data_IF_300576046756
#
_entry.id   IF_300576046756
#
_cell.length_a   1.000
_cell.length_b   1.000
_cell.length_c   1.000
_cell.angle_alpha   90.00
_cell.angle_beta   90.00
_cell.angle_gamma   90.00
#
_symmetry.space_group_name_H-M   'P 1'
#
loop_
_entity.id
_entity.type
_entity.pdbx_description
1 polymer ?
#
# COMPACT_ATOMS: atom_id res chain seq x y z
N UNK A 1 44.68 61.21 -21.42
CA UNK A 1 44.30 60.38 -22.91
C UNK A 1 42.95 59.28 -22.40
N UNK A 2 41.38 60.33 -22.84
CA UNK A 2 40.24 59.62 -22.57
C UNK A 2 40.00 58.76 -23.85
N UNK A 3 40.32 57.53 -23.83
CA UNK A 3 39.63 56.57 -25.02
C UNK A 3 38.29 56.28 -24.95
N UNK A 4 37.72 57.17 -26.15
CA UNK A 4 35.73 57.23 -25.99
C UNK A 4 35.66 55.97 -27.30
N UNK A 5 35.30 55.03 -26.69
CA UNK A 5 34.79 53.75 -27.96
C UNK A 5 33.54 54.37 -28.67
N UNK A 6 33.03 54.58 -29.81
CA UNK A 6 31.58 55.09 -30.20
C UNK A 6 30.95 53.61 -29.90
N UNK A 7 29.79 53.49 -29.85
CA UNK A 7 29.21 52.74 -29.57
C UNK A 7 28.46 51.91 -31.17
N UNK A 8 28.30 50.88 -31.56
CA UNK A 8 28.38 50.15 -32.86
C UNK A 8 27.10 50.30 -33.40
N UNK A 9 27.03 50.88 -35.09
CA UNK A 9 26.02 51.16 -35.83
C UNK A 9 24.73 50.48 -36.56
N UNK A 10 24.97 49.16 -35.74
CA UNK A 10 24.31 47.87 -36.32
C UNK A 10 23.70 47.18 -35.05
N UNK A 11 22.53 46.94 -34.71
CA UNK A 11 21.59 45.88 -33.48
C UNK A 11 21.98 44.68 -35.04
N UNK A 12 22.71 43.69 -33.89
CA UNK A 12 22.67 41.95 -34.43
C UNK A 12 21.18 41.75 -35.12
N UNK A 13 20.42 41.18 -36.48
CA UNK A 13 19.31 40.86 -36.85
C UNK A 13 18.53 39.92 -35.90
N UNK A 14 17.48 40.57 -35.40
CA UNK A 14 16.88 39.79 -34.65
C UNK A 14 15.74 38.46 -34.81
N UNK A 15 16.14 38.23 -36.26
CA UNK A 15 15.39 37.46 -36.87
C UNK A 15 15.79 35.75 -36.47
N UNK A 16 16.71 35.74 -35.51
CA UNK A 16 16.22 34.25 -34.54
C UNK A 16 15.34 34.10 -33.47
N UNK A 17 15.35 35.43 -33.40
CA UNK A 17 14.05 35.91 -32.31
C UNK A 17 12.47 36.35 -32.75
N UNK A 18 12.39 34.69 -33.51
CA UNK A 18 11.07 34.33 -34.06
C UNK A 18 10.71 33.48 -32.58
N UNK A 19 9.72 33.86 -32.01
CA UNK A 19 8.83 33.35 -31.21
C UNK A 19 8.32 32.20 -31.89
N UNK A 20 9.39 30.81 -30.86
CA UNK A 20 8.08 29.98 -31.86
C UNK A 20 6.66 29.93 -31.40
N UNK A 21 5.94 29.30 -32.30
CA UNK A 21 4.69 29.50 -31.83
C UNK A 21 4.68 28.89 -30.54
N UNK A 22 4.39 29.48 -29.32
CA UNK A 22 4.17 28.87 -28.32
C UNK A 22 2.96 27.74 -28.40
N UNK A 23 3.47 26.72 -28.28
CA UNK A 23 2.65 25.04 -28.36
C UNK A 23 1.29 25.22 -27.67
N UNK A 24 0.05 25.59 -28.09
CA UNK A 24 -0.96 25.53 -27.38
C UNK A 24 -0.11 25.19 -25.79
N UNK A 25 -0.57 25.48 -24.96
CA UNK A 25 -0.45 24.82 -23.40
C UNK A 25 -1.39 23.43 -23.22
N UNK A 26 -0.92 22.52 -24.12
CA UNK A 26 -1.65 20.89 -24.15
C UNK A 26 -2.43 21.63 -22.58
N UNK A 27 -3.83 22.10 -22.24
CA UNK A 27 -4.57 21.14 -20.77
C UNK A 27 -4.63 19.82 -20.69
N UNK A 28 -3.52 19.67 -20.12
CA UNK A 28 -3.39 18.24 -19.33
C UNK A 28 -4.47 17.55 -18.76
N UNK A 29 -5.29 17.19 -19.92
CA UNK A 29 -6.42 16.58 -19.20
C UNK A 29 -6.27 15.70 -18.03
N UNK A 30 -6.41 16.05 -16.73
CA UNK A 30 -5.83 14.99 -15.59
C UNK A 30 -6.69 13.83 -15.40
N UNK A 31 -7.91 13.86 -15.82
CA UNK A 31 -8.70 12.85 -16.22
C UNK A 31 -8.32 11.53 -16.79
N UNK A 32 -7.87 12.29 -17.86
CA UNK A 32 -7.09 11.46 -19.09
C UNK A 32 -5.65 10.79 -18.73
N UNK A 33 -4.98 11.42 -17.84
CA UNK A 33 -3.45 11.03 -17.36
C UNK A 33 -3.90 10.21 -16.19
N UNK A 34 -5.03 10.65 -15.54
CA UNK A 34 -4.96 9.77 -14.55
C UNK A 34 -5.55 8.54 -14.62
N UNK A 35 -6.66 8.13 -15.85
CA UNK A 35 -7.38 6.96 -16.79
C UNK A 35 -5.63 6.60 -17.18
N UNK A 36 -4.67 7.03 -17.89
CA UNK A 36 -3.48 6.19 -18.40
C UNK A 36 -2.66 6.00 -17.25
N UNK A 37 -2.81 6.55 -16.34
CA UNK A 37 -1.93 6.23 -14.66
C UNK A 37 -2.47 5.07 -14.33
N UNK A 38 -3.87 4.98 -14.49
CA UNK A 38 -4.72 3.55 -14.06
C UNK A 38 -4.66 2.26 -14.99
N UNK A 39 -4.82 2.77 -16.18
CA UNK A 39 -4.46 1.64 -17.08
C UNK A 39 -3.14 1.19 -16.61
N UNK A 40 -2.30 2.11 -16.71
CA UNK A 40 -0.53 1.61 -16.55
C UNK A 40 0.07 1.21 -15.22
N UNK A 41 -0.75 1.36 -14.31
CA UNK A 41 -0.97 0.83 -13.32
C UNK A 41 -1.75 -0.85 -13.03
N UNK A 42 -2.49 -0.86 -13.98
CA UNK A 42 -2.95 -2.20 -14.23
C UNK A 42 -4.48 -2.49 -13.51
N UNK A 43 -4.94 -1.24 -13.21
CA UNK A 43 -5.95 -1.39 -11.90
C UNK A 43 -7.70 -0.56 -13.35
N UNK A 44 -7.36 -1.31 -14.44
CA UNK A 44 -8.06 -1.62 -15.80
C UNK A 44 -8.71 -3.06 -15.42
N UNK A 45 -9.81 -2.80 -16.08
CA UNK A 45 -10.68 -4.63 -15.73
C UNK A 45 -10.13 -5.23 -16.74
N UNK A 46 -9.36 -6.51 -16.54
CA UNK A 46 -8.73 -7.69 -17.15
C UNK A 46 -9.69 -8.35 -18.07
N UNK A 47 -11.00 -8.56 -17.72
CA UNK A 47 -12.52 -8.88 -18.43
C UNK A 47 -11.78 -10.49 -18.34
N UNK A 48 -10.93 -11.14 -17.70
CA UNK A 48 -10.68 -12.30 -17.20
C UNK A 48 -10.89 -12.83 -15.77
N UNK A 49 -11.15 -13.78 -15.60
CA UNK A 49 -11.41 -14.26 -13.59
C UNK A 49 -9.46 -14.27 -13.60
N UNK A 50 -9.29 -13.75 -12.36
CA UNK A 50 -7.72 -13.61 -11.58
C UNK A 50 -7.16 -12.93 -12.84
N UNK A 51 -7.39 -12.16 -13.69
CA UNK A 51 -6.89 -11.28 -14.54
C UNK A 51 -5.67 -10.39 -14.16
N UNK A 52 -6.53 -9.57 -13.26
CA UNK A 52 -5.98 -8.39 -11.94
C UNK A 52 -4.64 -9.18 -11.33
N UNK A 53 -5.11 -10.00 -10.82
CA UNK A 53 -3.69 -10.50 -10.24
C UNK A 53 -2.24 -10.87 -10.73
N UNK A 54 -2.91 -11.55 -11.79
CA UNK A 54 -1.85 -12.60 -12.82
C UNK A 54 -1.27 -10.92 -13.64
N UNK A 55 -1.27 -10.12 -13.88
CA UNK A 55 -1.23 -8.96 -13.70
C UNK A 55 -0.13 -8.46 -13.09
N UNK A 56 -0.44 -8.39 -11.97
CA UNK A 56 0.27 -7.95 -10.72
C UNK A 56 1.51 -8.80 -10.48
N UNK A 57 1.62 -9.54 -10.71
CA UNK A 57 2.50 -10.78 -10.21
C UNK A 57 3.54 -10.80 -11.25
N UNK A 58 3.09 -10.59 -13.02
CA UNK A 58 4.01 -9.84 -13.87
C UNK A 58 4.67 -9.08 -13.80
N UNK A 59 4.05 -8.30 -12.82
CA UNK A 59 4.77 -6.68 -13.29
C UNK A 59 5.85 -6.73 -12.03
N UNK A 60 5.44 -7.26 -11.16
CA UNK A 60 6.33 -7.76 -9.45
C UNK A 60 7.47 -8.32 -10.02
N UNK A 61 7.47 -9.96 -10.67
CA UNK A 61 8.08 -11.04 -10.55
C UNK A 61 9.63 -10.34 -10.99
N UNK A 62 10.10 -9.65 -11.60
CA UNK A 62 11.21 -9.00 -12.59
C UNK A 62 12.01 -8.44 -11.30
N UNK A 63 11.14 -7.73 -10.36
CA UNK A 63 12.21 -7.18 -9.09
C UNK A 63 11.97 -7.84 -7.77
N UNK A 64 11.55 -8.19 -7.62
CA UNK A 64 11.38 -9.38 -6.10
C UNK A 64 13.10 -9.89 -6.52
N UNK A 65 13.83 -10.58 -7.32
CA UNK A 65 15.15 -10.48 -6.55
C UNK A 65 16.19 -9.20 -6.20
N UNK A 66 15.72 -8.11 -7.11
CA UNK A 66 16.56 -7.27 -6.96
C UNK A 66 16.09 -6.66 -5.43
N UNK A 67 15.00 -6.75 -4.97
CA UNK A 67 14.09 -6.13 -3.41
C UNK A 67 15.40 -7.06 -2.31
N UNK A 68 15.52 -7.95 -2.68
CA UNK A 68 16.96 -8.76 -1.52
C UNK A 68 18.16 -8.01 -1.82
N UNK A 69 18.96 -8.07 -2.58
CA UNK A 69 20.23 -7.31 -2.89
C UNK A 69 20.11 -5.73 -2.52
N UNK A 70 19.05 -4.97 -2.80
CA UNK A 70 19.01 -3.70 -2.30
C UNK A 70 18.54 -3.74 -0.48
N UNK A 71 17.89 -4.80 0.24
CA UNK A 71 17.52 -4.93 1.31
C UNK A 71 19.06 -5.19 2.03
N UNK A 72 19.63 -5.64 1.73
CA UNK A 72 21.28 -5.84 2.36
C UNK A 72 22.05 -4.82 2.50
N UNK A 73 21.55 -3.27 1.85
CA UNK A 73 22.25 -2.08 2.58
C UNK A 73 22.52 -2.22 4.26
N UNK A 74 23.29 -1.04 4.51
CA UNK A 74 23.69 -0.66 5.99
C UNK A 74 22.96 0.00 6.75
N UNK A 75 22.30 0.81 5.47
CA UNK A 75 20.82 2.07 5.52
C UNK A 75 19.46 1.36 6.22
N UNK A 76 19.76 -0.06 5.72
CA UNK A 76 18.16 -0.52 5.54
C UNK A 76 18.48 -1.06 7.29
N UNK A 77 19.47 -1.71 7.98
CA UNK A 77 19.12 -2.12 9.46
C UNK A 77 18.66 -1.16 10.12
N UNK A 78 19.38 0.29 10.13
CA UNK A 78 18.46 1.31 10.96
C UNK A 78 17.15 2.11 10.81
N UNK A 79 16.11 1.68 9.99
CA UNK A 79 15.13 1.61 9.88
C UNK A 79 14.55 -0.20 9.90
N UNK A 80 14.70 -0.77 10.00
CA UNK A 80 14.42 -2.36 10.62
C UNK A 80 14.31 -2.16 12.38
N UNK A 81 15.51 -1.61 12.90
CA UNK A 81 15.15 -1.38 14.34
C UNK A 81 14.08 -0.49 14.93
N UNK A 82 14.33 0.65 14.17
CA UNK A 82 12.83 1.30 14.34
C UNK A 82 11.67 0.59 13.87
N UNK A 83 11.27 -0.11 12.45
CA UNK A 83 9.90 -0.30 12.74
C UNK A 83 9.82 -1.64 13.24
N UNK A 84 10.90 -2.20 14.37
CA UNK A 84 10.88 -2.96 14.94
C UNK A 84 9.92 -2.59 16.54
N UNK A 85 10.53 -1.74 16.94
CA UNK A 85 9.90 -0.63 18.32
C UNK A 85 8.50 -0.26 18.23
N UNK A 86 8.59 0.42 16.75
CA UNK A 86 7.69 1.34 16.51
C UNK A 86 5.91 0.28 16.10
N UNK A 87 5.98 -0.98 15.61
CA UNK A 87 5.20 -2.20 15.17
C UNK A 87 4.92 -2.80 16.73
N UNK A 88 5.81 -3.43 17.29
CA UNK A 88 5.96 -3.89 18.34
C UNK A 88 4.95 -3.30 19.58
N UNK A 89 5.40 -1.52 19.75
CA UNK A 89 4.18 -0.74 20.65
C UNK A 89 2.94 -1.40 20.76
N UNK A 90 2.18 -1.14 19.81
CA UNK A 90 0.83 -1.13 19.31
C UNK A 90 0.15 -2.54 19.02
N UNK A 91 0.96 -3.05 18.82
CA UNK A 91 0.97 -4.86 18.71
C UNK A 91 0.38 -5.19 20.18
N UNK A 92 1.64 -4.75 21.64
CA UNK A 92 1.48 -5.49 22.72
C UNK A 92 0.30 -4.55 23.55
N UNK A 93 -0.10 -3.22 22.81
CA UNK A 93 -1.10 -2.39 23.51
C UNK A 93 -2.21 -3.05 22.96
N UNK A 94 -3.11 -3.28 21.71
CA UNK A 94 -3.84 -4.12 21.33
C UNK A 94 -4.01 -5.41 21.80
N UNK A 95 -2.80 -6.12 21.88
CA UNK A 95 -3.23 -7.06 22.21
C UNK A 95 -3.23 -7.63 23.75
N UNK A 96 -2.95 -6.75 24.54
CA UNK A 96 -3.73 -6.46 26.02
C UNK A 96 -5.01 -5.75 26.10
N UNK A 97 -5.90 -4.37 25.37
CA UNK A 97 -6.73 -4.43 25.32
C UNK A 97 -7.81 -5.84 24.79
N UNK A 98 -7.19 -6.13 23.80
CA UNK A 98 -7.90 -7.58 23.09
C UNK A 98 -7.75 -8.94 24.39
N UNK A 99 -6.92 -8.85 25.07
CA UNK A 99 -7.06 -9.72 25.94
C UNK A 99 -7.97 -9.78 27.03
N UNK A 100 -8.19 -8.46 27.57
CA UNK A 100 -9.15 -8.11 28.77
C UNK A 100 -10.61 -7.74 28.06
N UNK A 101 -10.95 -7.18 26.49
CA UNK A 101 -11.90 -7.15 26.44
C UNK A 101 -12.81 -8.89 26.07
N UNK A 102 -11.33 -10.23 25.40
CA UNK A 102 -12.05 -11.35 25.15
C UNK A 102 -12.01 -11.98 26.35
N UNK A 103 -12.15 -11.77 27.41
CA UNK A 103 -11.29 -12.72 28.45
C UNK A 103 -10.67 -13.56 28.83
N UNK A 104 -9.15 -13.15 28.32
CA UNK A 104 -7.96 -13.90 28.05
C UNK A 104 -8.04 -14.83 26.85
N UNK A 105 -9.31 -15.07 25.97
CA UNK A 105 -9.25 -15.95 25.31
C UNK A 105 -8.26 -15.64 23.64
N UNK A 106 -7.87 -14.36 23.65
CA UNK A 106 -7.13 -14.08 22.66
C UNK A 106 -6.02 -12.35 23.00
N UNK A 107 -4.81 -13.24 23.83
CA UNK A 107 -3.85 -12.25 24.34
C UNK A 107 -2.84 -11.83 23.80
N UNK A 108 -1.87 -10.85 24.24
CA UNK A 108 -0.91 -10.73 23.09
C UNK A 108 0.21 -11.41 22.64
N UNK A 109 0.51 -12.44 23.24
CA UNK A 109 1.55 -13.43 22.78
C UNK A 109 0.49 -13.76 21.06
N UNK A 110 -0.18 -14.25 21.58
CA UNK A 110 -1.35 -14.38 20.16
C UNK A 110 -0.96 -13.49 18.95
N UNK A 111 -1.32 -12.35 19.63
CA UNK A 111 -1.20 -11.32 18.45
C UNK A 111 -0.21 -11.15 18.12
N UNK A 112 0.95 -11.10 18.75
CA UNK A 112 2.32 -11.24 18.78
C UNK A 112 2.82 -12.32 17.33
N UNK A 113 2.05 -13.44 17.28
CA UNK A 113 2.42 -15.05 16.70
C UNK A 113 1.83 -14.71 15.26
N UNK A 114 0.42 -14.22 15.33
CA UNK A 114 -0.44 -13.80 14.01
C UNK A 114 0.41 -12.76 13.65
N UNK A 115 0.67 -11.56 13.96
CA UNK A 115 1.45 -10.51 13.38
C UNK A 115 2.72 -10.44 12.70
N UNK A 116 3.31 -11.71 13.33
CA UNK A 116 4.32 -12.38 12.52
C UNK A 116 4.56 -13.04 11.58
N UNK A 117 3.28 -14.07 11.66
CA UNK A 117 3.07 -14.65 10.65
C UNK A 117 2.42 -14.07 9.32
N UNK A 118 1.39 -13.29 9.93
CA UNK A 118 0.96 -12.03 8.60
C UNK A 118 2.38 -11.34 8.06
N UNK A 119 2.86 -10.81 8.53
CA UNK A 119 4.06 -9.79 8.62
C UNK A 119 4.97 -10.78 7.36
N UNK A 120 5.10 -11.80 7.76
CA UNK A 120 6.26 -12.39 7.57
C UNK A 120 5.43 -12.96 5.57
N UNK A 121 4.40 -13.62 5.99
CA UNK A 121 3.16 -14.12 4.43
C UNK A 121 3.49 -12.40 3.66
N UNK A 122 3.38 -11.27 3.89
CA UNK A 122 2.59 -10.17 3.22
C UNK A 122 4.02 -9.95 3.01
N UNK A 123 4.99 -9.68 3.57
CA UNK A 123 6.12 -9.52 3.05
C UNK A 123 7.42 -9.95 2.07
N UNK A 124 6.95 -11.58 2.03
CA UNK A 124 6.92 -12.66 0.29
C UNK A 124 6.34 -12.32 -0.70
N UNK A 125 4.86 -12.49 0.25
CA UNK A 125 4.03 -11.89 -1.53
C UNK A 125 3.31 -11.14 -1.73
N UNK A 126 3.38 -9.66 -0.81
CA UNK A 126 2.55 -8.68 -1.26
C UNK A 126 2.99 -8.07 -2.61
N UNK A 127 2.31 -7.46 -3.45
CA UNK A 127 2.56 -6.35 -4.62
C UNK A 127 3.17 -5.33 -3.27
N UNK A 128 3.29 -4.80 -2.54
CA UNK A 128 3.84 -3.53 -2.26
C UNK A 128 4.60 -4.05 -0.57
N UNK A 129 5.68 -4.31 -0.43
CA UNK A 129 6.27 -4.58 0.87
C UNK A 129 6.65 -3.80 1.90
N UNK A 130 6.63 -2.36 1.24
CA UNK A 130 6.83 -0.92 2.11
C UNK A 130 5.54 -0.81 3.44
N UNK A 131 4.35 -1.82 3.02
CA UNK A 131 2.97 -1.46 3.45
C UNK A 131 2.99 -2.61 5.10
N UNK A 132 2.84 -1.58 6.00
CA UNK A 132 3.10 -2.17 7.81
C UNK A 132 1.07 -2.71 7.85
N UNK A 133 1.85 -3.83 7.91
CA UNK A 133 0.38 -4.76 8.71
C UNK A 133 0.25 -4.53 10.25
N UNK A 134 -0.96 -4.02 10.75
CA UNK A 134 -1.35 -3.80 12.04
C UNK A 134 -2.35 -4.54 12.38
N UNK A 135 -2.79 -4.25 13.73
CA UNK A 135 -4.30 -4.21 14.63
C UNK A 135 -4.41 -2.54 14.38
N UNK A 136 -5.53 -2.74 13.89
CA UNK A 136 -6.50 -0.93 14.07
C UNK A 136 -7.42 -1.03 14.96
N UNK A 137 -7.78 0.27 15.38
CA UNK A 137 -8.94 0.50 16.45
C UNK A 137 -10.17 0.08 15.74
N UNK A 138 -10.58 0.08 14.76
CA UNK A 138 -11.94 -0.28 14.58
C UNK A 138 -11.90 -1.94 14.06
N UNK A 139 -11.31 -2.60 14.08
CA UNK A 139 -10.37 -4.42 14.11
C UNK A 139 -11.21 -4.51 15.73
N UNK A 140 -10.21 -3.31 16.44
CA UNK A 140 -10.69 -4.11 17.86
C UNK A 140 -12.02 -3.95 18.58
N UNK A 141 -12.72 -2.66 18.11
CA UNK A 141 -14.35 -2.31 18.47
C UNK A 141 -14.97 -3.32 17.86
N UNK A 142 -14.87 -4.14 16.66
CA UNK A 142 -15.81 -5.26 15.80
C UNK A 142 -15.40 -6.36 17.01
N UNK A 143 -14.38 -6.68 16.89
CA UNK A 143 -13.89 -8.01 18.15
C UNK A 143 -14.85 -7.85 19.13
N UNK A 144 -14.27 -6.59 20.18
CA UNK A 144 -15.33 -7.09 21.38
C UNK A 144 -16.72 -7.13 21.02
N UNK A 145 -17.59 -6.30 19.82
CA UNK A 145 -18.96 -6.30 20.01
C UNK A 145 -18.75 -8.05 19.63
N UNK A 146 -18.25 -8.36 18.84
CA UNK A 146 -18.60 -10.17 18.07
C UNK A 146 -17.98 -10.90 19.48
N UNK A 147 -17.22 -10.54 20.52
CA UNK A 147 -16.92 -11.10 21.81
C UNK A 147 -18.37 -11.29 22.75
N UNK A 148 -19.20 -10.14 22.82
CA UNK A 148 -19.98 -9.76 23.93
C UNK A 148 -21.27 -10.29 22.98
N UNK A 149 -21.74 -10.10 21.55
CA UNK A 149 -22.64 -11.07 20.67
C UNK A 149 -22.86 -12.60 21.26
N UNK A 150 -21.29 -12.72 21.33
CA UNK A 150 -21.55 -14.45 21.26
C UNK A 150 -21.31 -15.01 22.84
N UNK A 151 -21.22 -13.87 23.80
CA UNK A 151 -21.29 -14.27 25.21
C UNK A 151 -22.86 -14.20 25.82
N UNK A 152 -23.62 -12.93 25.18
CA UNK A 152 -25.00 -12.81 24.89
C UNK A 152 -25.63 -14.04 24.44
N UNK A 153 -25.55 -14.67 23.63
CA UNK A 153 -26.42 -15.67 23.34
C UNK A 153 -25.96 -16.96 23.29
N UNK A 154 -24.88 -17.06 23.95
CA UNK A 154 -24.20 -18.48 24.61
C UNK A 154 -23.44 -19.60 23.39
N UNK A 155 -22.91 -19.05 22.51
CA UNK A 155 -22.20 -19.14 21.47
C UNK A 155 -20.52 -18.93 21.43
N UNK A 156 -19.68 -19.70 21.25
CA UNK A 156 -17.86 -20.36 21.31
C UNK A 156 -17.81 -19.41 20.41
N UNK A 157 -16.86 -18.26 20.82
CA UNK A 157 -16.24 -17.22 20.24
C UNK A 157 -15.34 -18.02 19.34
N UNK A 158 -14.66 -18.47 19.68
CA UNK A 158 -13.70 -19.17 18.79
C UNK A 158 -13.76 -19.59 17.45
N UNK A 159 -15.11 -20.57 17.57
CA UNK A 159 -16.03 -21.45 16.56
C UNK A 159 -16.38 -20.01 15.65
N UNK A 160 -17.03 -18.96 16.39
CA UNK A 160 -17.82 -18.16 15.40
C UNK A 160 -16.87 -17.19 14.56
N UNK A 161 -16.11 -16.96 15.12
CA UNK A 161 -15.08 -15.87 14.85
C UNK A 161 -14.01 -16.47 13.80
N UNK A 162 -13.55 -18.16 13.40
CA UNK A 162 -13.31 -18.83 12.39
C UNK A 162 -14.31 -18.94 10.96
N UNK A 163 -15.86 -18.83 11.21
CA UNK A 163 -16.92 -18.66 10.21
C UNK A 163 -16.64 -17.07 9.97
N UNK A 164 -16.74 -16.36 10.93
CA UNK A 164 -16.21 -14.96 10.03
C UNK A 164 -15.06 -14.81 8.99
N UNK A 165 -13.77 -15.43 9.64
CA UNK A 165 -12.48 -15.21 8.62
C UNK A 165 -12.43 -16.34 7.65
N UNK A 166 -13.49 -17.22 7.68
CA UNK A 166 -13.90 -18.12 6.34
C UNK A 166 -14.54 -17.63 5.40
N UNK A 167 -15.90 -16.55 5.64
CA UNK A 167 -16.73 -15.86 4.72
C UNK A 167 -16.09 -14.82 4.36
N UNK A 168 -15.05 -14.02 5.01
CA UNK A 168 -13.84 -12.87 4.70
C UNK A 168 -13.23 -13.39 3.54
N UNK A 169 -12.59 -14.59 3.43
CA UNK A 169 -11.79 -15.07 2.72
C UNK A 169 -12.76 -15.59 1.52
N UNK A 170 -13.52 -15.97 1.51
CA UNK A 170 -14.86 -15.98 0.29
C UNK A 170 -15.20 -14.80 -0.63
N UNK A 171 -15.51 -13.86 0.16
CA UNK A 171 -15.57 -12.57 -0.25
C UNK A 171 -14.19 -12.06 -1.26
N UNK A 172 -13.26 -11.97 0.02
CA UNK A 172 -11.79 -11.53 -0.66
C UNK A 172 -11.71 -11.95 -2.11
N UNK A 173 -11.42 -13.56 -2.22
CA UNK A 173 -11.23 -14.03 -3.29
C UNK A 173 -12.26 -14.00 -4.47
N UNK A 174 -13.76 -13.94 -4.43
CA UNK A 174 -14.33 -13.22 -5.30
C UNK A 174 -14.21 -11.71 -6.14
N UNK A 175 -13.78 -10.77 -4.70
CA UNK A 175 -13.70 -10.02 -5.56
C UNK A 175 -12.20 -9.92 -6.52
N UNK A 176 -11.17 -10.66 -5.72
CA UNK A 176 -9.81 -10.49 -6.60
C UNK A 176 -10.25 -11.23 -7.76
N UNK A 177 -11.20 -11.90 -8.24
CA UNK A 177 -11.64 -12.98 -8.87
C UNK A 177 -12.49 -11.56 -10.46
N UNK A 178 -12.83 -10.91 -9.63
CA UNK A 178 -14.15 -10.01 -10.68
C UNK A 178 -12.67 -8.97 -10.62
N UNK A 179 -11.73 -8.63 -10.49
CA UNK A 179 -11.07 -7.26 -10.50
C UNK A 179 -11.76 -6.04 -9.99
N UNK A 180 -12.01 -6.53 -8.93
CA UNK A 180 -12.79 -5.54 -8.07
C UNK A 180 -11.97 -3.99 -7.90
N UNK A 181 -10.87 -4.19 -8.04
CA UNK A 181 -9.98 -2.76 -7.59
C UNK A 181 -9.77 -2.11 -9.17
N UNK A 182 -10.63 -2.36 -9.76
CA UNK A 182 -10.78 -1.52 -10.99
C UNK A 182 -11.64 -0.29 -11.09
N UNK A 183 -12.53 -0.91 -9.95
CA UNK A 183 -13.67 0.50 -9.61
C UNK A 183 -13.28 1.62 -8.56
#
# INVERSE_FOLDING_TARGET
PSIRIEPPAAVPPQDARKRQPEKPAEEIDEEEEEQKQREESGLARSGRLFGGLVNDLKRKAPWYWSDFKDALAVNCVASWIFLYFACLSPIITFGGLLSEATGKNMAAMESLVSGFICGVGYGLFSGQPLTILGSTGPVLVFETIVFDLCTSVGWDYMSFRFWIGTWITIILLILVAIDASAL
#
